data_IF_047356200875
#
_entry.id   IF_047356200875
#
_cell.length_a   1.000
_cell.length_b   1.000
_cell.length_c   1.000
_cell.angle_alpha   90.00
_cell.angle_beta   90.00
_cell.angle_gamma   90.00
#
_symmetry.space_group_name_H-M   'P 1'
#
loop_
_entity.id
_entity.type
_entity.pdbx_description
1 polymer ?
#
# COMPACT_ATOMS: atom_id res chain seq x y z
N UNK A 1 14.18 8.20 -0.48
CA UNK A 1 12.72 8.60 -0.51
C UNK A 1 11.91 8.27 -1.40
N UNK A 2 11.01 7.70 -1.41
CA UNK A 2 9.93 7.46 -2.31
C UNK A 2 8.62 7.91 -1.87
N UNK A 3 7.62 8.19 -2.65
CA UNK A 3 6.31 8.75 -2.37
C UNK A 3 5.13 7.87 -2.86
N UNK A 4 4.48 7.74 -1.53
CA UNK A 4 3.13 7.13 -2.05
C UNK A 4 2.36 7.76 -2.95
N UNK A 5 1.78 7.17 -3.85
CA UNK A 5 0.78 7.80 -4.95
C UNK A 5 1.89 8.74 -5.86
N UNK A 6 2.82 8.53 -6.60
CA UNK A 6 4.29 8.96 -7.13
C UNK A 6 3.57 9.23 -8.54
N UNK A 7 2.87 8.28 -9.00
CA UNK A 7 1.97 8.23 -9.83
C UNK A 7 -0.03 8.30 -9.68
N UNK A 8 -0.12 9.67 -10.39
CA UNK A 8 -1.45 10.21 -9.81
C UNK A 8 -1.96 11.31 -10.45
N UNK A 9 -3.02 11.56 -10.43
CA UNK A 9 -4.29 12.84 -10.63
C UNK A 9 -3.24 14.16 -10.03
N UNK A 10 -2.39 14.22 -9.19
CA UNK A 10 -1.56 15.58 -8.97
C UNK A 10 -1.09 16.06 -10.73
N UNK A 11 -0.80 15.18 -11.40
CA UNK A 11 0.49 15.32 -12.57
C UNK A 11 -0.77 15.25 -13.66
N UNK A 12 -0.24 16.50 -14.65
CA UNK A 12 -1.10 16.86 -15.98
C UNK A 12 -1.29 15.77 -16.15
N UNK A 13 -0.21 15.18 -17.35
CA UNK A 13 0.01 14.00 -17.76
C UNK A 13 -1.00 12.89 -17.50
N UNK A 14 -1.08 12.65 -16.21
CA UNK A 14 -1.71 11.16 -15.63
C UNK A 14 -3.12 11.88 -16.05
N UNK A 15 -3.63 13.04 -15.64
CA UNK A 15 -5.21 13.49 -16.22
C UNK A 15 -5.13 13.27 -17.27
N UNK A 16 -4.37 13.70 -18.71
CA UNK A 16 -4.67 13.70 -19.67
C UNK A 16 -4.50 11.91 -19.90
N UNK A 17 -3.58 11.23 -20.20
CA UNK A 17 -4.02 10.22 -19.95
C UNK A 17 -5.12 9.55 -19.35
N UNK A 18 -6.14 9.78 -18.38
CA UNK A 18 -7.20 9.41 -17.99
C UNK A 18 -8.42 9.81 -18.91
N UNK A 19 -8.30 10.92 -19.14
CA UNK A 19 -9.13 11.15 -20.30
C UNK A 19 -9.47 10.40 -21.30
N UNK A 20 -8.57 9.35 -21.38
CA UNK A 20 -8.56 8.83 -22.84
C UNK A 20 -8.36 6.78 -22.68
N UNK A 21 -8.18 6.74 -21.44
CA UNK A 21 -8.34 5.44 -20.95
C UNK A 21 -8.65 5.58 -19.44
N UNK A 22 -9.99 4.34 -18.89
CA UNK A 22 -10.46 3.89 -17.90
C UNK A 22 -9.31 3.52 -16.96
N UNK A 23 -9.71 4.12 -15.98
CA UNK A 23 -8.53 3.29 -15.05
C UNK A 23 -8.46 2.26 -14.50
N UNK A 24 -9.03 1.46 -14.62
CA UNK A 24 -9.13 -0.43 -14.83
C UNK A 24 -8.06 -0.50 -16.09
N UNK A 25 -8.72 0.23 -17.42
CA UNK A 25 -7.88 0.01 -18.30
C UNK A 25 -6.38 0.32 -18.13
N UNK A 26 -6.47 1.46 -17.75
CA UNK A 26 -4.97 1.77 -17.28
C UNK A 26 -3.98 0.75 -16.59
N UNK A 27 -4.58 0.14 -15.50
CA UNK A 27 -4.01 -0.63 -14.37
C UNK A 27 -3.78 -2.14 -15.05
N UNK A 28 -4.85 -2.43 -16.31
CA UNK A 28 -4.53 -4.18 -16.70
C UNK A 28 -3.69 -3.70 -18.36
N UNK A 29 -3.01 -2.48 -18.52
CA UNK A 29 -2.36 -2.14 -19.86
C UNK A 29 -0.58 -2.65 -19.22
N UNK A 30 -0.20 -2.99 -19.90
CA UNK A 30 1.16 -3.49 -19.08
C UNK A 30 2.36 -2.15 -19.63
N UNK A 31 2.22 -1.58 -20.97
CA UNK A 31 2.93 -0.40 -21.44
C UNK A 31 2.38 0.55 -20.44
N UNK A 32 1.31 0.77 -20.38
CA UNK A 32 0.39 2.12 -19.74
C UNK A 32 1.04 2.22 -18.51
N UNK A 33 0.56 1.03 -17.56
CA UNK A 33 1.41 1.11 -16.39
C UNK A 33 2.78 1.43 -15.69
N UNK A 34 3.53 0.57 -16.86
CA UNK A 34 5.11 1.09 -17.22
C UNK A 34 5.25 2.48 -17.42
N UNK A 35 4.83 3.10 -18.52
CA UNK A 35 4.79 4.67 -18.53
C UNK A 35 4.39 5.31 -17.82
N UNK A 36 3.56 5.44 -16.84
CA UNK A 36 2.90 5.93 -15.75
C UNK A 36 3.99 5.86 -14.56
N UNK A 37 4.43 4.68 -14.42
CA UNK A 37 5.74 4.50 -12.98
C UNK A 37 6.63 5.29 -13.27
N UNK A 38 6.99 4.65 -14.68
CA UNK A 38 8.70 5.14 -15.20
C UNK A 38 8.58 6.89 -15.47
N UNK A 39 7.43 7.57 -16.16
CA UNK A 39 7.66 8.95 -15.54
C UNK A 39 7.49 9.18 -14.42
N UNK A 40 6.82 8.79 -13.42
CA UNK A 40 6.83 9.19 -12.01
C UNK A 40 8.21 9.29 -11.37
N UNK A 41 8.65 8.02 -11.64
CA UNK A 41 9.90 8.13 -11.20
C UNK A 41 10.85 9.24 -11.44
N UNK A 42 11.36 9.59 -12.99
CA UNK A 42 12.06 10.26 -13.38
C UNK A 42 11.75 12.03 -13.63
N UNK A 43 10.46 12.23 -13.05
CA UNK A 43 9.66 13.47 -13.06
C UNK A 43 10.06 14.08 -11.65
N UNK A 44 10.43 13.02 -10.31
CA UNK A 44 10.56 13.10 -9.08
C UNK A 44 11.73 13.10 -8.75
N UNK A 45 12.64 12.46 -9.80
CA UNK A 45 14.20 11.73 -9.06
C UNK A 45 14.39 10.65 -7.96
N UNK A 46 12.71 10.08 -7.69
CA UNK A 46 12.65 9.22 -6.32
C UNK A 46 13.93 7.82 -6.17
N UNK A 47 14.11 7.63 -5.19
CA UNK A 47 15.47 6.56 -4.81
C UNK A 47 14.35 5.05 -5.47
N UNK A 48 12.87 5.20 -5.54
CA UNK A 48 12.00 3.90 -5.41
C UNK A 48 11.01 3.87 -6.56
N UNK A 49 10.71 3.20 -7.23
CA UNK A 49 9.24 3.32 -8.03
C UNK A 49 8.29 2.54 -7.65
N UNK A 50 6.94 2.31 -7.80
CA UNK A 50 6.35 1.35 -7.01
C UNK A 50 5.55 1.27 -8.34
N UNK A 51 5.15 0.25 -8.60
CA UNK A 51 4.14 0.04 -9.58
C UNK A 51 2.88 0.15 -9.40
N UNK A 52 2.19 1.00 -11.10
CA UNK A 52 1.16 1.55 -11.07
C UNK A 52 0.22 0.26 -11.14
N UNK A 53 -0.92 0.24 -9.99
CA UNK A 53 -1.67 -0.76 -10.29
C UNK A 53 -2.64 -0.28 -8.99
N UNK A 54 -4.00 -1.25 -8.60
CA UNK A 54 -5.14 -0.98 -8.00
C UNK A 54 -5.09 -2.36 -6.87
N UNK A 55 -5.30 -2.04 -5.84
CA UNK A 55 -5.25 -2.92 -4.48
C UNK A 55 -6.69 -4.46 -5.07
N UNK A 56 -7.45 -3.51 -5.38
CA UNK A 56 -8.77 -4.56 -5.77
C UNK A 56 -8.50 -5.61 -6.63
N UNK A 57 -7.44 -5.31 -7.37
CA UNK A 57 -7.16 -6.08 -8.87
C UNK A 57 -7.56 -7.47 -8.50
N UNK A 58 -6.86 -8.06 -7.41
CA UNK A 58 -7.07 -9.27 -6.46
C UNK A 58 -8.44 -9.94 -6.57
N UNK A 59 -9.41 -9.25 -6.37
CA UNK A 59 -10.93 -9.37 -5.83
C UNK A 59 -11.54 -9.75 -7.21
N UNK A 60 -10.85 -10.02 -8.11
CA UNK A 60 -11.07 -10.70 -9.48
C UNK A 60 -11.31 -12.40 -9.43
N UNK A 61 -9.75 -12.70 -9.35
CA UNK A 61 -9.55 -14.04 -9.09
C UNK A 61 -10.54 -14.87 -8.00
N UNK A 62 -10.69 -14.22 -6.99
CA UNK A 62 -11.28 -14.27 -6.06
C UNK A 62 -12.89 -14.64 -6.61
N UNK A 63 -13.00 -14.52 -7.29
CA UNK A 63 -15.18 -14.06 -7.76
C UNK A 63 -15.67 -13.40 -6.91
N UNK A 64 -15.18 -12.02 -6.41
CA UNK A 64 -15.67 -10.91 -5.74
C UNK A 64 -16.00 -10.35 -6.37
N UNK A 65 -14.93 -9.57 -7.85
CA UNK A 65 -15.65 -8.79 -8.44
C UNK A 65 -15.27 -7.17 -7.97
N UNK A 66 -15.44 -6.15 -8.91
CA UNK A 66 -15.26 -4.87 -8.67
C UNK A 66 -15.67 -4.06 -9.90
N UNK A 67 -16.37 -2.83 -9.86
CA UNK A 67 -16.04 -1.51 -11.03
C UNK A 67 -15.90 -0.30 -9.91
N UNK A 68 -15.40 0.79 -10.82
CA UNK A 68 -15.42 1.69 -10.58
C UNK A 68 -16.87 3.02 -11.15
N UNK A 69 -17.43 2.96 -10.00
CA UNK A 69 -18.35 4.20 -10.49
C UNK A 69 -18.22 5.66 -10.67
N UNK A 70 -19.12 6.49 -11.33
CA UNK A 70 -18.62 7.34 -11.87
C UNK A 70 -18.26 8.11 -10.80
N UNK A 71 -18.27 8.49 -9.31
CA UNK A 71 -18.12 9.00 -8.26
C UNK A 71 -16.35 9.01 -7.91
N UNK A 72 -16.07 7.49 -8.52
CA UNK A 72 -14.85 7.38 -8.43
C UNK A 72 -14.55 6.57 -7.68
N UNK A 73 -15.19 5.86 -6.69
CA UNK A 73 -15.73 4.60 -5.72
C UNK A 73 -15.45 3.46 -5.97
N UNK A 74 -15.20 2.67 -5.35
CA UNK A 74 -15.05 1.40 -6.31
C UNK A 74 -16.24 0.51 -5.05
N UNK A 75 -17.12 -0.18 -6.49
CA UNK A 75 -18.39 -0.97 -5.59
C UNK A 75 -17.77 -2.16 -6.21
N UNK A 76 -18.17 -3.10 -5.27
CA UNK A 76 -18.00 -4.66 -5.23
C UNK A 76 -19.11 -5.24 -5.89
N UNK A 77 -18.79 -6.47 -6.64
CA UNK A 77 -20.19 -6.75 -7.36
C UNK A 77 -20.59 -8.07 -6.15
N UNK A 78 -20.09 -8.53 -5.88
CA UNK A 78 -20.19 -10.03 -4.88
C UNK A 78 -19.86 -9.99 -3.38
N UNK A 79 -20.63 -8.62 -2.79
CA UNK A 79 -20.17 -8.19 -1.74
C UNK A 79 -20.18 -9.87 -0.57
N UNK A 80 -19.30 -9.73 0.45
CA UNK A 80 -19.70 -11.11 1.56
C UNK A 80 -20.34 -10.68 2.46
N UNK A 81 -21.23 -11.92 3.00
CA UNK A 81 -21.98 -11.89 3.75
C UNK A 81 -22.28 -13.04 4.76
N UNK A 82 -22.36 -14.38 4.43
CA UNK A 82 -22.51 -15.34 4.11
C UNK A 82 -21.67 -16.32 4.08
N UNK A 83 -21.48 -17.67 4.82
CA UNK A 83 -20.26 -19.14 4.84
C UNK A 83 -20.33 -19.22 3.21
N UNK A 84 -21.57 -19.60 2.56
CA UNK A 84 -21.54 -20.20 1.34
C UNK A 84 -21.31 -18.56 0.38
N UNK A 85 -21.00 -17.84 0.42
CA UNK A 85 -20.22 -17.10 -0.47
C UNK A 85 -18.57 -17.04 -0.23
N UNK A 86 -18.50 -17.16 0.89
CA UNK A 86 -17.07 -17.37 1.14
C UNK A 86 -16.53 -18.72 1.09
N UNK A 87 -17.36 -19.82 1.09
CA UNK A 87 -17.13 -21.27 0.29
C UNK A 87 -17.06 -21.74 -1.58
N UNK A 88 -17.76 -20.27 -1.53
CA UNK A 88 -17.31 -19.67 -3.40
C UNK A 88 -16.01 -19.29 -3.62
N UNK A 89 -15.53 -18.77 -2.49
CA UNK A 89 -14.29 -18.29 -3.18
C UNK A 89 -13.16 -19.51 -3.32
N UNK A 90 -12.45 -19.15 -4.65
CA UNK A 90 -11.31 -20.46 -4.81
C UNK A 90 -10.43 -20.66 -3.89
N UNK A 91 -10.17 -21.38 -3.14
CA UNK A 91 -9.28 -22.43 -2.40
C UNK A 91 -7.76 -21.19 -2.31
N UNK A 92 -7.18 -21.27 -3.78
CA UNK A 92 -6.01 -20.97 -4.44
C UNK A 92 -6.31 -20.15 -5.68
N UNK A 93 -5.66 -19.40 -6.02
CA UNK A 93 -5.42 -18.40 -7.46
C UNK A 93 -4.37 -18.66 -7.91
N UNK A 94 -4.66 -18.74 -9.31
CA UNK A 94 -2.92 -18.64 -10.25
C UNK A 94 -2.61 -17.07 -10.38
N UNK A 95 -2.64 -16.47 -9.36
CA UNK A 95 -1.67 -15.37 -9.85
C UNK A 95 -1.06 -14.68 -10.50
N UNK A 96 -0.08 -15.54 -10.91
CA UNK A 96 0.62 -15.06 -12.20
C UNK A 96 -0.24 -15.19 -13.24
N UNK A 97 -1.34 -15.90 -13.88
CA UNK A 97 -1.74 -16.08 -14.60
C UNK A 97 -3.30 -14.77 -14.74
N UNK A 98 -3.63 -15.09 -13.80
CA UNK A 98 -4.91 -14.57 -13.57
C UNK A 98 -4.79 -12.86 -13.25
N UNK A 99 -3.65 -12.55 -13.03
CA UNK A 99 -2.84 -10.79 -13.26
C UNK A 99 -2.22 -11.00 -13.71
N UNK A 100 -1.85 -11.77 -14.74
CA UNK A 100 -0.64 -11.57 -16.04
C UNK A 100 -0.19 -10.15 -16.21
N UNK A 101 -0.93 -9.26 -16.17
CA UNK A 101 -0.78 -7.87 -16.77
C UNK A 101 -0.06 -6.99 -16.05
N UNK A 102 -0.20 -7.54 -15.16
CA UNK A 102 0.46 -6.86 -13.32
C UNK A 102 1.86 -7.55 -13.38
N UNK A 103 2.00 -8.77 -13.42
CA UNK A 103 3.15 -9.07 -14.04
C UNK A 103 4.17 -9.03 -15.01
N UNK A 104 3.63 -8.52 -16.28
CA UNK A 104 4.05 -8.09 -17.23
C UNK A 104 4.24 -6.49 -17.33
N UNK A 105 3.46 -5.57 -16.05
CA UNK A 105 3.92 -4.68 -16.10
C UNK A 105 5.26 -4.30 -15.44
N UNK A 106 5.38 -5.28 -14.69
CA UNK A 106 6.51 -5.13 -13.55
C UNK A 106 7.60 -5.48 -14.45
N UNK A 107 7.72 -6.52 -15.17
CA UNK A 107 9.00 -7.34 -16.24
C UNK A 107 9.06 -5.97 -17.37
N UNK A 108 8.12 -5.38 -17.51
CA UNK A 108 8.46 -3.76 -18.64
C UNK A 108 8.72 -2.77 -17.66
N UNK A 109 8.43 -2.62 -17.09
CA UNK A 109 8.97 -1.27 -15.81
C UNK A 109 10.50 -1.72 -15.28
N UNK A 110 11.02 -2.91 -14.86
CA UNK A 110 12.14 -2.90 -14.33
C UNK A 110 13.02 -3.17 -15.64
N UNK A 111 12.97 -3.01 -17.12
CA UNK A 111 14.00 -3.06 -17.72
C UNK A 111 14.31 -1.14 -18.05
N UNK A 112 13.22 -0.36 -17.75
CA UNK A 112 13.40 1.07 -18.03
C UNK A 112 13.39 1.47 -16.68
N UNK A 113 13.81 1.05 -15.81
CA UNK A 113 13.84 1.67 -14.29
C UNK A 113 15.69 1.41 -13.72
N UNK A 114 16.35 2.24 -13.45
CA UNK A 114 17.48 2.37 -12.71
C UNK A 114 17.72 2.08 -10.97
N UNK A 115 16.24 2.82 -10.26
CA UNK A 115 15.86 2.27 -9.09
C UNK A 115 15.39 1.06 -8.55
N UNK A 116 15.42 0.62 -7.65
CA UNK A 116 14.17 -0.49 -7.09
C UNK A 116 12.42 -0.38 -7.64
N UNK A 117 12.41 -1.30 -7.62
CA UNK A 117 10.84 -1.35 -8.25
C UNK A 117 10.02 -1.94 -6.65
N UNK A 118 8.63 -1.29 -6.31
CA UNK A 118 8.09 -2.32 -5.23
C UNK A 118 6.90 -2.53 -5.66
N UNK A 119 6.46 -4.06 -5.74
CA UNK A 119 5.12 -4.79 -5.86
C UNK A 119 4.49 -4.47 -4.64
N UNK A 120 3.32 -4.35 -4.44
CA UNK A 120 2.30 -4.52 -3.44
C UNK A 120 1.04 -5.50 -3.72
N UNK A 121 0.28 -5.30 -2.65
CA UNK A 121 -0.91 -5.70 -2.39
C UNK A 121 -1.61 -5.00 -1.19
N UNK A 122 -3.37 -4.91 -1.54
CA UNK A 122 -3.83 -4.34 0.15
C UNK A 122 -3.81 -5.79 0.80
N UNK A 123 -3.46 -5.00 2.11
CA UNK A 123 -3.88 -6.30 3.36
C UNK A 123 -5.31 -7.25 3.26
N UNK A 124 -5.71 -7.95 4.13
CA UNK A 124 -6.51 -8.85 4.49
C UNK A 124 -7.75 -8.06 5.09
N UNK A 125 -7.46 -7.61 6.23
CA UNK A 125 -8.52 -6.37 7.04
C UNK A 125 -8.70 -5.57 5.62
N UNK A 126 -7.80 -4.92 4.61
CA UNK A 126 -8.37 -3.94 4.06
C UNK A 126 -8.97 -4.35 3.27
N UNK A 127 -9.06 -5.30 2.18
CA UNK A 127 -9.46 -6.18 1.40
C UNK A 127 -11.11 -6.89 1.81
N UNK A 128 -10.98 -6.81 3.18
CA UNK A 128 -11.71 -7.49 3.52
C UNK A 128 -12.90 -6.81 3.91
N UNK A 129 -12.83 -5.72 4.13
CA UNK A 129 -13.54 -4.38 4.51
C UNK A 129 -14.03 -3.98 3.27
N UNK A 130 -13.34 -4.06 2.26
CA UNK A 130 -14.07 -3.61 0.58
C UNK A 130 -15.15 -4.51 0.23
N UNK A 131 -14.70 -5.54 0.50
CA UNK A 131 -15.48 -7.31 0.09
C UNK A 131 -17.18 -7.16 0.88
N UNK A 132 -16.79 -6.76 2.32
CA UNK A 132 -17.62 -6.90 3.55
C UNK A 132 -18.70 -5.46 3.18
N UNK A 133 -18.40 -4.17 2.93
CA UNK A 133 -18.75 -3.01 3.26
C UNK A 133 -19.58 -3.05 1.39
N UNK A 134 -19.02 -3.50 0.42
CA UNK A 134 -19.61 -3.04 -0.92
C UNK A 134 -18.77 -2.26 -1.35
N UNK A 135 -18.06 -1.62 -1.06
CA UNK A 135 -17.47 -0.43 -1.31
C UNK A 135 -16.50 0.14 -0.43
N UNK A 136 -16.29 1.26 -0.90
CA UNK A 136 -15.64 2.76 0.46
C UNK A 136 -16.74 2.94 1.47
N UNK A 137 -15.86 2.95 2.73
CA UNK A 137 -16.60 3.08 4.25
C UNK A 137 -15.92 3.97 5.05
N UNK A 138 -16.71 4.68 6.01
CA UNK A 138 -16.06 5.67 6.92
C UNK A 138 -15.91 4.78 8.69
N UNK A 139 -16.81 3.96 8.48
CA UNK A 139 -17.12 3.05 9.80
C UNK A 139 -16.81 2.19 9.68
N UNK A 140 -16.98 1.38 8.57
CA UNK A 140 -16.59 0.16 8.67
C UNK A 140 -17.69 -1.44 9.56
N UNK A 141 -18.85 -0.53 9.65
CA UNK A 141 -19.90 -1.44 10.33
C UNK A 141 -20.01 -2.50 9.93
N UNK A 142 -20.00 -3.23 8.82
CA UNK A 142 -20.51 -4.05 8.14
C UNK A 142 -19.26 -5.35 8.58
N UNK A 143 -18.17 -4.96 8.09
CA UNK A 143 -16.86 -5.66 8.82
C UNK A 143 -16.81 -5.80 10.04
N UNK A 144 -17.13 -5.42 11.19
CA UNK A 144 -16.75 -4.94 12.28
C UNK A 144 -18.31 -6.34 12.98
N UNK A 145 -19.26 -6.01 12.52
CA UNK A 145 -20.65 -6.61 12.25
C UNK A 145 -19.98 -8.99 12.43
N UNK A 146 -20.09 -8.29 11.07
CA UNK A 146 -19.01 -9.82 10.73
C UNK A 146 -18.36 -10.57 11.58
N UNK A 147 -17.11 -9.47 11.88
CA UNK A 147 -15.79 -10.01 12.72
C UNK A 147 -15.89 -10.37 13.88
N UNK A 148 -17.05 -9.78 14.92
CA UNK A 148 -17.32 -9.80 16.31
C UNK A 148 -18.33 -10.98 15.98
N UNK A 149 -19.91 -11.02 15.58
CA UNK A 149 -20.21 -11.47 15.02
C UNK A 149 -20.46 -13.45 14.90
N UNK A 150 -19.57 -13.36 13.99
CA UNK A 150 -19.11 -14.65 13.63
C UNK A 150 -17.41 -14.49 13.33
N UNK A 151 -16.35 -15.21 14.18
CA UNK A 151 -15.17 -15.55 14.43
C UNK A 151 -15.02 -16.61 13.47
N UNK A 152 -15.39 -17.76 13.52
CA UNK A 152 -15.25 -18.48 12.52
C UNK A 152 -15.45 -18.63 10.83
N UNK A 153 -16.32 -17.80 10.16
CA UNK A 153 -16.90 -17.33 9.26
C UNK A 153 -15.71 -16.01 9.10
N UNK A 154 -15.32 -15.14 9.70
CA UNK A 154 -14.38 -14.30 9.62
C UNK A 154 -12.96 -14.67 9.39
N UNK A 155 -12.51 -15.78 10.20
CA UNK A 155 -11.02 -16.42 9.68
C UNK A 155 -11.21 -17.25 8.72
N UNK A 156 -12.54 -17.85 8.47
CA UNK A 156 -12.01 -18.57 6.75
C UNK A 156 -11.78 -17.55 5.65
N UNK A 157 -12.69 -16.63 5.66
CA UNK A 157 -12.60 -15.49 4.76
C UNK A 157 -11.00 -14.86 4.84
N UNK A 158 -10.87 -14.23 6.01
CA UNK A 158 -9.33 -13.79 5.97
C UNK A 158 -8.43 -14.54 5.74
N UNK A 159 -8.40 -16.21 5.93
CA UNK A 159 -7.67 -17.08 5.37
C UNK A 159 -7.54 -17.28 3.67
N UNK A 160 -8.93 -17.24 3.13
CA UNK A 160 -8.83 -17.45 1.55
C UNK A 160 -8.22 -16.16 1.06
N UNK A 161 -8.02 -14.70 1.45
CA UNK A 161 -7.79 -13.78 1.04
C UNK A 161 -5.70 -13.70 1.70
N UNK A 162 -6.07 -13.98 2.45
CA UNK A 162 -3.83 -13.76 2.90
C UNK A 162 -3.49 -15.11 2.09
N UNK A 163 -4.20 -16.58 2.14
CA UNK A 163 -3.45 -17.29 0.40
C UNK A 163 -3.10 -16.45 -0.17
N UNK A 164 -4.33 -15.69 -1.15
CA UNK A 164 -3.75 -15.25 -1.97
C UNK A 164 -3.20 -13.93 -2.18
N UNK A 165 -3.57 -13.02 -1.37
CA UNK A 165 -2.04 -12.23 -1.44
C UNK A 165 -0.59 -12.45 -1.37
N UNK A 166 -0.55 -13.79 -0.73
CA UNK A 166 0.54 -14.38 -0.60
C UNK A 166 0.85 -14.63 -1.88
N UNK A 167 0.00 -15.59 -2.29
CA UNK A 167 0.71 -15.81 -4.37
C UNK A 167 1.15 -15.12 -4.69
N UNK A 168 0.26 -13.55 -4.70
CA UNK A 168 -0.05 -12.28 -5.78
C UNK A 168 1.76 -11.72 -5.41
N UNK A 169 1.68 -11.44 -4.25
CA UNK A 169 2.99 -10.94 -4.23
C UNK A 169 4.41 -11.71 -4.43
N UNK A 170 3.96 -13.37 -4.21
CA UNK A 170 5.55 -14.06 -4.82
C UNK A 170 5.34 -13.88 -5.96
N UNK A 171 4.26 -13.95 -6.83
CA UNK A 171 4.41 -13.58 -8.08
C UNK A 171 4.90 -12.07 -8.74
N UNK A 172 4.88 -11.13 -7.98
CA UNK A 172 5.30 -10.00 -8.27
C UNK A 172 6.91 -9.65 -7.97
N UNK A 173 7.21 -10.85 -6.71
CA UNK A 173 8.66 -10.94 -6.49
C UNK A 173 9.03 -11.67 -8.33
N UNK A 174 9.05 -13.01 -8.31
CA UNK A 174 9.21 -13.71 -9.61
C UNK A 174 9.03 -13.26 -10.69
N UNK A 175 8.06 -12.12 -11.04
CA UNK A 175 8.41 -11.21 -12.30
C UNK A 175 9.06 -9.53 -12.01
N UNK A 176 9.79 -9.38 -11.11
CA UNK A 176 10.95 -8.73 -10.73
C UNK A 176 11.03 -7.58 -9.85
N UNK A 177 9.90 -7.65 -8.83
CA UNK A 177 9.72 -7.22 -7.87
C UNK A 177 11.12 -7.35 -6.95
N UNK A 178 11.70 -5.76 -6.59
CA UNK A 178 12.54 -5.94 -5.80
C UNK A 178 12.01 -5.46 -4.08
N UNK A 179 11.55 -5.32 -3.80
CA UNK A 179 10.83 -5.12 -2.65
C UNK A 179 9.03 -5.13 -2.78
N UNK A 180 8.36 -5.50 -1.72
CA UNK A 180 6.80 -5.19 -1.92
C UNK A 180 6.02 -4.99 -0.48
N UNK A 181 5.54 -4.20 -0.54
CA UNK A 181 4.50 -3.67 0.20
C UNK A 181 2.83 -4.18 0.63
N UNK A 182 2.63 -4.24 1.24
CA UNK A 182 1.20 -4.74 2.52
C UNK A 182 0.67 -3.31 2.75
N UNK A 183 -0.19 -2.82 1.99
CA UNK A 183 -1.10 -2.15 2.53
C UNK A 183 -2.49 -2.30 3.33
N UNK A 184 -2.31 -1.63 4.64
CA UNK A 184 -3.37 -2.03 5.41
C UNK A 184 -4.22 -0.86 6.18
N UNK A 185 -4.57 0.01 4.69
CA UNK A 185 -5.39 1.31 5.01
C UNK A 185 -6.50 1.74 5.85
N UNK A 186 -6.41 0.81 5.95
CA UNK A 186 -8.41 0.80 7.21
C UNK A 186 -8.15 -0.05 8.61
N UNK A 187 -6.83 -0.26 8.67
CA UNK A 187 -6.55 -1.07 9.97
C UNK A 187 -6.63 -0.17 10.98
N UNK A 188 -6.58 1.28 10.65
CA UNK A 188 -6.37 2.45 12.13
C UNK A 188 -7.92 1.91 13.01
N UNK A 189 -9.19 1.51 12.20
CA UNK A 189 -10.37 1.87 12.82
C UNK A 189 -10.02 0.71 13.87
N UNK A 190 -9.62 0.03 14.51
CA UNK A 190 -9.39 -1.26 15.36
C UNK A 190 -8.20 -0.82 16.40
N UNK A 191 -8.71 -1.57 17.68
CA UNK A 191 -8.32 -1.56 18.86
C UNK A 191 -7.08 -2.58 18.52
N UNK A 192 -6.09 -2.41 19.50
CA UNK A 192 -5.17 -3.03 19.75
C UNK A 192 -5.21 -4.91 19.87
N UNK A 193 -6.49 -4.47 20.59
CA UNK A 193 -6.86 -6.02 21.01
C UNK A 193 -7.34 -6.96 19.81
N UNK A 194 -8.59 -5.86 19.05
CA UNK A 194 -9.06 -6.59 17.41
C UNK A 194 -7.97 -7.04 16.64
N UNK A 195 -6.77 -5.85 16.69
CA UNK A 195 -5.88 -6.33 15.43
C UNK A 195 -5.45 -7.63 15.78
N UNK A 196 -4.66 -7.75 17.26
CA UNK A 196 -4.11 -9.13 17.86
C UNK A 196 -4.90 -10.12 17.32
N UNK A 197 -6.09 -10.44 17.52
CA UNK A 197 -7.33 -11.02 17.84
C UNK A 197 -7.77 -11.70 16.30
N UNK A 198 -7.82 -10.80 15.68
CA UNK A 198 -8.64 -10.94 14.22
C UNK A 198 -7.75 -10.53 13.23
N UNK A 199 -6.82 -9.98 13.28
CA UNK A 199 -6.06 -9.49 11.77
C UNK A 199 -4.28 -9.86 11.50
N UNK A 200 -4.07 -9.77 13.49
CA UNK A 200 -2.18 -10.36 13.44
C UNK A 200 -2.31 -11.43 13.01
N UNK A 201 -3.00 -12.51 13.06
CA UNK A 201 -2.24 -14.12 12.91
C UNK A 201 -2.00 -14.03 10.74
N UNK A 202 -3.37 -13.18 10.35
CA UNK A 202 -3.27 -13.55 8.87
C UNK A 202 -2.57 -12.57 7.87
N UNK A 203 -1.90 -11.42 8.80
CA UNK A 203 -0.97 -10.95 8.09
C UNK A 203 0.35 -11.15 8.11
N UNK A 204 0.42 -11.89 9.65
CA UNK A 204 1.85 -12.71 9.58
C UNK A 204 1.92 -14.06 8.74
N UNK A 205 0.57 -14.69 8.39
CA UNK A 205 0.77 -15.67 7.66
C UNK A 205 1.10 -15.69 6.11
N UNK A 206 0.63 -14.38 5.83
CA UNK A 206 1.52 -14.07 4.37
C UNK A 206 3.07 -13.39 4.42
N UNK A 207 3.27 -12.42 5.62
CA UNK A 207 4.79 -11.98 5.84
C UNK A 207 5.39 -14.30 6.05
N UNK A 208 5.07 -14.35 6.66
CA UNK A 208 6.04 -15.99 6.71
C UNK A 208 6.09 -16.61 5.49
N UNK A 209 5.01 -16.31 4.72
CA UNK A 209 5.20 -17.48 3.30
C UNK A 209 6.44 -16.46 2.55
N UNK A 210 6.42 -15.29 2.56
CA UNK A 210 7.06 -14.38 1.66
C UNK A 210 8.54 -15.02 1.74
N UNK A 211 9.25 -14.71 0.63
CA UNK A 211 10.75 -15.47 -0.21
C UNK A 211 11.31 -14.61 0.83
N UNK A 212 13.11 -15.15 1.44
CA UNK A 212 13.86 -14.64 2.16
C UNK A 212 14.73 -13.87 1.49
N UNK A 213 14.81 -12.87 1.69
CA UNK A 213 16.35 -11.83 0.87
C UNK A 213 15.09 -10.57 -0.07
N UNK A 214 13.69 -10.48 0.19
CA UNK A 214 12.75 -9.65 -0.65
C UNK A 214 12.66 -9.05 0.78
N UNK A 215 13.15 -7.69 0.73
CA UNK A 215 12.09 -6.88 1.49
C UNK A 215 10.86 -6.34 1.89
N UNK A 216 9.87 -6.62 2.59
CA UNK A 216 8.82 -6.66 3.11
C UNK A 216 8.23 -5.34 3.61
N UNK A 217 7.30 -4.59 3.23
CA UNK A 217 7.23 -3.53 4.16
C UNK A 217 5.61 -3.52 4.52
N UNK A 218 4.94 -3.46 5.91
CA UNK A 218 3.53 -3.25 6.25
C UNK A 218 3.40 -2.02 6.82
N UNK A 219 2.59 -1.54 5.92
CA UNK A 219 1.73 -0.17 6.26
C UNK A 219 1.16 -0.19 6.65
N UNK A 220 0.55 0.84 7.47
CA UNK A 220 -0.74 0.91 8.44
C UNK A 220 -0.72 2.31 8.75
N UNK A 221 -1.84 2.68 8.41
CA UNK A 221 -2.51 4.04 9.25
C UNK A 221 -3.66 4.37 10.11
N UNK A 222 -4.03 5.69 10.88
CA UNK A 222 -4.78 5.58 11.48
C UNK A 222 -4.80 5.73 12.81
N UNK A 223 -3.70 4.70 13.48
CA UNK A 223 -3.88 4.59 14.53
C UNK A 223 -2.03 4.00 15.31
N UNK A 224 -1.33 5.06 15.54
CA UNK A 224 -0.23 4.40 16.22
C UNK A 224 0.17 3.13 17.30
N UNK A 225 -1.01 2.93 17.62
CA UNK A 225 -1.02 2.09 19.10
C UNK A 225 -0.97 0.38 18.52
N UNK A 226 -1.49 0.37 16.98
CA UNK A 226 -1.19 -1.18 16.29
C UNK A 226 -0.01 -1.57 15.88
N UNK A 227 1.13 -0.50 15.52
CA UNK A 227 2.57 -0.49 15.17
C UNK A 227 3.06 -1.83 16.04
N UNK A 228 3.67 -2.16 17.12
CA UNK A 228 4.14 -3.27 17.82
C UNK A 228 3.18 -4.24 17.33
N UNK A 229 1.79 -4.58 17.24
CA UNK A 229 1.08 -5.88 16.55
C UNK A 229 1.57 -6.29 14.93
N UNK A 230 1.34 -4.73 14.81
CA UNK A 230 1.88 -5.07 12.94
C UNK A 230 3.26 -5.28 12.97
N UNK A 231 3.84 -5.13 13.55
CA UNK A 231 5.76 -5.33 13.83
C UNK A 231 5.73 -6.88 14.28
N UNK A 232 5.09 -7.28 15.05
CA UNK A 232 4.67 -9.08 15.55
C UNK A 232 4.00 -10.17 14.34
N UNK A 233 3.39 -9.06 13.69
CA UNK A 233 2.60 -9.73 12.31
C UNK A 233 3.69 -10.28 11.42
N UNK A 234 5.04 -8.85 11.31
CA UNK A 234 5.73 -9.28 10.23
C UNK A 234 6.10 -8.06 9.25
N UNK A 235 7.21 -8.25 8.51
CA UNK A 235 7.95 -6.97 8.09
C UNK A 235 9.07 -6.73 8.15
N UNK A 236 9.90 -6.58 7.45
CA UNK A 236 11.49 -6.12 7.49
C UNK A 236 11.45 -4.49 7.88
N UNK A 237 10.41 -3.47 7.10
CA UNK A 237 10.12 -2.40 7.27
C UNK A 237 8.73 -1.90 7.80
N UNK A 238 8.40 -1.43 8.90
CA UNK A 238 7.09 -0.94 9.56
C UNK A 238 6.70 0.58 8.79
N UNK A 239 5.93 0.93 8.02
CA UNK A 239 5.28 1.76 7.29
C UNK A 239 4.43 2.97 8.06
N UNK A 240 4.61 3.60 8.74
CA UNK A 240 4.06 4.69 10.00
C UNK A 240 3.36 6.12 9.03
N UNK A 241 2.93 6.82 10.08
CA UNK A 241 2.35 7.85 9.47
C UNK A 241 1.96 8.93 10.42
N UNK A 242 2.08 9.82 10.35
CA UNK A 242 2.07 11.58 10.54
C UNK A 242 1.85 11.94 12.35
N UNK A 243 0.70 10.99 12.55
CA UNK A 243 -0.24 11.07 13.88
C UNK A 243 1.22 10.21 15.25
N UNK A 244 2.39 9.81 14.98
CA UNK A 244 3.57 9.73 15.64
C UNK A 244 4.80 10.14 15.22
N UNK A 245 5.65 10.71 16.33
CA UNK A 245 7.24 10.90 15.52
C UNK A 245 7.56 10.20 15.12
N UNK A 246 8.89 10.30 14.50
CA UNK A 246 9.32 9.09 14.03
C UNK A 246 10.41 8.58 15.01
N UNK A 247 10.84 9.31 16.09
CA UNK A 247 11.56 9.04 17.02
C UNK A 247 11.05 8.31 18.16
N UNK A 248 9.50 8.62 18.70
CA UNK A 248 8.42 7.85 19.55
C UNK A 248 8.09 6.30 18.58
N UNK A 249 7.99 6.47 17.41
CA UNK A 249 7.96 5.23 16.49
C UNK A 249 9.03 4.12 17.16
N UNK A 250 10.41 4.80 16.77
CA UNK A 250 11.28 3.57 17.27
C UNK A 250 11.78 3.74 18.57
N UNK A 251 11.44 3.97 19.48
CA UNK A 251 11.18 3.97 20.56
C UNK A 251 10.20 2.89 21.19
N UNK A 252 9.35 2.92 20.08
CA UNK A 252 8.18 1.91 20.51
C UNK A 252 8.67 0.59 19.69
N UNK A 253 9.14 0.53 18.61
CA UNK A 253 9.16 -0.75 17.92
C UNK A 253 10.67 -1.05 17.71
N UNK A 254 11.99 -0.55 18.04
CA UNK A 254 13.46 -0.61 18.16
C UNK A 254 13.92 -0.80 16.92
N UNK A 255 15.08 -1.09 16.69
CA UNK A 255 16.10 -1.04 15.42
C UNK A 255 16.28 -2.19 14.86
N UNK A 256 15.69 -3.52 15.32
CA UNK A 256 15.43 -4.62 14.56
C UNK A 256 14.44 -4.54 13.43
N UNK A 257 13.74 -3.75 12.96
CA UNK A 257 12.76 -3.15 11.49
C UNK A 257 13.13 -1.99 11.30
N UNK A 258 13.26 -1.35 10.18
CA UNK A 258 13.55 -0.13 9.27
C UNK A 258 12.31 0.69 10.00
N UNK A 259 11.72 2.20 9.08
CA UNK A 259 10.95 2.59 9.16
C UNK A 259 10.81 3.57 8.51
N UNK A 260 9.42 3.60 7.81
CA UNK A 260 9.23 4.26 6.28
C UNK A 260 7.94 5.34 6.36
N UNK A 261 8.28 6.33 6.72
CA UNK A 261 7.65 7.80 6.37
C UNK A 261 8.50 8.94 7.55
N UNK A 262 7.81 9.58 7.58
CA UNK A 262 5.98 9.42 7.75
C UNK A 262 5.47 11.27 8.00
N UNK A 263 6.01 12.07 7.15
CA UNK A 263 5.17 13.60 7.21
C UNK A 263 4.57 13.54 6.14
N UNK A 264 3.17 13.97 7.38
CA UNK A 264 2.11 14.44 6.64
C UNK A 264 2.07 15.05 5.22
N UNK A 265 1.40 14.20 4.19
CA UNK A 265 0.86 14.72 3.19
C UNK A 265 0.44 16.18 2.78
N UNK A 266 -1.01 16.90 3.89
CA UNK A 266 -1.33 17.98 3.52
C UNK A 266 0.06 19.14 3.66
N UNK A 267 1.28 19.02 4.31
CA UNK A 267 2.38 19.52 4.26
C UNK A 267 2.88 19.81 2.79
N UNK A 268 2.54 18.86 1.57
CA UNK A 268 3.27 19.60 0.88
C UNK A 268 2.34 20.66 -0.13
N UNK A 269 0.74 21.02 0.66
CA UNK A 269 0.48 22.07 -0.08
C UNK A 269 0.63 23.72 0.47
N UNK A 270 1.40 23.48 1.39
CA UNK A 270 1.80 24.48 2.15
C UNK A 270 2.84 25.36 1.33
N UNK A 271 3.59 26.67 1.37
CA UNK A 271 4.56 27.16 1.24
C UNK A 271 5.45 26.54 1.42
N UNK A 272 7.03 26.59 0.55
CA UNK A 272 7.88 25.78 0.34
C UNK A 272 8.87 25.54 1.30
N UNK A 273 8.74 27.17 2.61
CA UNK A 273 9.55 26.74 3.33
C UNK A 273 9.03 26.21 4.65
N UNK A 274 7.12 26.00 4.58
CA UNK A 274 6.53 25.06 5.52
C UNK A 274 6.94 24.08 5.29
N UNK A 275 6.98 23.17 4.00
CA UNK A 275 6.96 22.09 3.45
C UNK A 275 8.73 21.20 3.94
N UNK A 276 9.59 22.09 3.66
CA UNK A 276 10.75 22.10 3.98
C UNK A 276 10.84 22.18 5.24
N UNK A 277 10.50 22.86 6.11
CA UNK A 277 10.72 22.87 7.85
C UNK A 277 10.12 21.23 8.44
N UNK A 278 8.95 20.86 7.56
CA UNK A 278 7.94 19.82 8.20
C UNK A 278 8.93 18.59 7.50
N UNK A 279 10.07 18.24 6.00
CA UNK A 279 10.78 17.50 5.70
C UNK A 279 11.56 17.45 6.71
N UNK A 280 12.61 18.35 7.12
CA UNK A 280 13.34 18.53 8.28
C UNK A 280 13.27 17.82 9.94
N UNK A 281 12.24 18.35 10.05
CA UNK A 281 11.35 17.69 11.23
C UNK A 281 11.48 16.57 11.58
N UNK A 282 11.06 15.71 10.58
CA UNK A 282 10.85 13.92 10.19
C UNK A 282 12.12 13.48 10.28
N UNK A 283 13.85 14.02 9.37
CA UNK A 283 14.94 14.09 9.41
C UNK A 283 15.85 14.13 10.40
N UNK A 284 15.57 15.07 11.61
CA UNK A 284 16.43 15.21 12.56
C UNK A 284 15.61 14.46 13.41
N UNK A 285 14.01 13.76 13.71
CA UNK A 285 13.95 12.65 14.42
C UNK A 285 14.79 11.64 13.85
N UNK A 286 15.08 11.05 12.38
CA UNK A 286 16.07 10.36 11.99
C UNK A 286 17.18 10.25 12.61
N UNK A 287 17.49 11.28 13.27
CA UNK A 287 19.31 11.68 13.88
C UNK A 287 20.05 10.79 13.00
N UNK A 288 19.83 10.60 11.73
CA UNK A 288 20.91 10.18 11.02
C UNK A 288 21.39 8.45 10.96
N UNK A 289 20.53 8.21 12.24
CA UNK A 289 20.15 6.33 11.90
C UNK A 289 20.19 6.03 10.58
N UNK A 290 20.43 4.39 10.78
CA UNK A 290 20.22 3.37 9.63
C UNK A 290 18.93 3.22 10.09
N UNK A 291 17.91 2.71 8.03
CA UNK A 291 17.06 2.07 8.67
C UNK A 291 15.52 2.49 8.59
N UNK A 292 15.87 4.45 7.88
CA UNK A 292 14.61 5.25 7.57
C UNK A 292 14.80 5.65 5.71
N UNK A 293 13.36 5.17 5.61
CA UNK A 293 12.77 5.24 4.15
C UNK A 293 12.00 6.41 4.32
N UNK A 294 12.66 7.86 4.01
CA UNK A 294 11.31 8.93 4.26
C UNK A 294 10.56 8.60 2.89
N UNK A 295 9.26 8.85 3.47
CA UNK A 295 8.23 8.94 2.54
C UNK A 295 7.09 9.77 3.45
N UNK A 296 6.10 10.04 2.88
CA UNK A 296 4.39 10.58 3.24
C UNK A 296 4.34 9.42 4.16
N UNK A 297 3.17 9.91 5.06
CA UNK A 297 2.43 9.18 5.98
C UNK A 297 1.10 8.29 5.15
N UNK A 298 1.45 9.01 4.12
CA UNK A 298 -0.08 8.88 3.35
C UNK A 298 -0.22 9.27 1.54
N UNK A 299 -0.63 8.96 0.66
CA UNK A 299 -0.26 9.09 -0.42
C UNK A 299 -0.84 11.14 -0.97
N UNK A 300 -0.24 11.12 -2.15
CA UNK A 300 0.00 12.27 -2.17
C UNK A 300 -1.39 13.10 -2.54
N UNK A 301 -1.89 14.04 -2.47
CA UNK A 301 -3.52 14.85 -2.70
C UNK A 301 -3.47 15.17 -4.00
N UNK A 302 -4.63 15.29 -4.84
CA UNK A 302 -4.77 15.66 -6.42
C UNK A 302 -4.38 17.18 -6.16
N UNK A 303 -4.66 17.76 -5.26
CA UNK A 303 -4.48 19.73 -5.02
C UNK A 303 -3.13 19.73 -5.22
N UNK A 304 -1.87 19.04 -5.21
CA UNK A 304 -0.35 18.91 -5.23
C UNK A 304 0.19 19.15 -6.21
N UNK A 305 1.53 19.53 -6.66
CA UNK A 305 1.83 20.14 -7.78
C UNK A 305 2.77 19.29 -8.30
N UNK A 306 3.53 18.37 -9.40
CA UNK A 306 5.10 17.74 -9.63
C UNK A 306 5.53 18.91 -9.13
N UNK A 307 5.92 20.19 -9.39
CA UNK A 307 6.63 20.80 -8.61
C UNK A 307 6.96 20.87 -6.99
N UNK A 308 5.86 21.04 -6.76
CA UNK A 308 5.74 20.70 -4.74
C UNK A 308 6.66 19.43 -4.26
N UNK A 309 5.88 18.00 -4.88
CA UNK A 309 6.16 16.84 -5.13
C UNK A 309 7.93 16.89 -5.22
N UNK A 310 8.72 16.84 -6.41
CA UNK A 310 9.89 17.18 -6.69
C UNK A 310 10.80 17.87 -5.65
N UNK A 311 10.13 19.05 -5.09
CA UNK A 311 10.98 19.93 -3.94
C UNK A 311 11.09 19.73 -2.65
N UNK A 312 10.13 18.71 -2.65
CA UNK A 312 10.42 17.86 -1.29
C UNK A 312 11.52 16.83 -1.49
N UNK A 313 11.38 15.99 -2.47
CA UNK A 313 12.64 14.88 -2.92
C UNK A 313 14.19 15.99 -2.84
N UNK A 314 13.88 16.64 -3.55
CA UNK A 314 15.25 17.56 -3.68
C UNK A 314 15.82 17.83 -2.28
N UNK A 315 14.83 18.59 -1.22
CA UNK A 315 14.93 18.61 -0.08
C UNK A 315 15.18 17.19 0.93
N UNK A 316 15.05 16.33 0.58
CA UNK A 316 15.42 15.68 1.19
C UNK A 316 16.80 14.42 1.27
N UNK A 317 16.65 15.03 -0.73
CA UNK A 317 18.44 14.70 -0.91
C UNK A 317 19.29 15.73 -0.21
N UNK A 318 19.18 16.42 -0.48
CA UNK A 318 19.91 17.76 -0.01
C UNK A 318 20.08 17.30 1.53
N UNK A 319 19.09 17.56 2.62
CA UNK A 319 19.40 16.99 3.88
C UNK A 319 19.85 16.13 4.70
N UNK A 320 19.72 15.14 3.89
CA UNK A 320 20.31 13.85 4.59
C UNK A 320 21.96 13.47 3.92
N UNK A 321 22.04 14.13 3.00
CA UNK A 321 23.39 13.61 2.72
C UNK A 321 24.28 13.26 3.43
N UNK A 322 25.08 12.15 3.95
CA UNK A 322 26.50 12.37 4.73
C UNK A 322 27.77 11.87 4.09
#
# INVERSE_FOLDING_TARGET
>A
VWIMRQAGRYQPEYRALREKVSFIELCKSPDLACEVTVRAVDQLGVDAGIIFADILLILEPLRIGFEFTDDHGPKIMNPIRTASQVDGIPERIDAAGSLSYVMDAIRATRKELEVPLIGFAGAPFTLASYAIEGGGSKNYFEAKKLMYGDEGLWNAFMSRLSGAIADYLIAQIDAGAQAVQLFDSWVGCLSPADYRRYVLPHSKAIFDKLPKGTPAIHFGTGNPELYPAMKEAGGDVIGIDWRISLDDAWSLLGTDVALQGNMDPAALLASAEVMRSRASEVLESAAGRPGHIFNLGHGIMPQATPAQARALVDHVHEASQR
#
